data_IF_251927635919
#
_entry.id   IF_251927635919
#
_cell.length_a   1.000
_cell.length_b   1.000
_cell.length_c   1.000
_cell.angle_alpha   90.00
_cell.angle_beta   90.00
_cell.angle_gamma   90.00
#
_symmetry.space_group_name_H-M   'P 1'
#
loop_
_entity.id
_entity.type
_entity.pdbx_description
1 polymer ?
#
# COMPACT_ATOMS: atom_id res chain seq x y z
N UNK A 1 -30.71 -23.72 32.38
CA UNK A 1 -30.60 -22.16 31.96
C UNK A 1 -29.15 -21.75 32.64
N UNK A 2 -27.90 -22.37 31.72
CA UNK A 2 -27.47 -21.68 30.37
C UNK A 2 -26.06 -20.82 30.74
N UNK A 3 -25.03 -21.43 30.87
CA UNK A 3 -24.02 -21.28 30.38
C UNK A 3 -23.03 -22.06 29.59
N UNK A 4 -23.43 -22.58 28.75
CA UNK A 4 -22.26 -23.19 27.63
C UNK A 4 -21.08 -22.38 27.37
N UNK A 5 -19.81 -22.66 27.57
CA UNK A 5 -18.47 -22.27 27.35
C UNK A 5 -18.71 -21.70 26.10
N UNK A 6 -18.91 -20.72 25.54
CA UNK A 6 -18.68 -19.96 24.58
C UNK A 6 -17.28 -19.17 24.23
N UNK A 7 -16.98 -19.22 25.70
CA UNK A 7 -15.62 -18.41 25.20
C UNK A 7 -14.56 -19.24 24.67
N UNK A 8 -14.37 -20.47 24.69
CA UNK A 8 -13.04 -20.82 24.12
C UNK A 8 -13.39 -20.84 22.45
N UNK A 9 -14.10 -20.62 21.48
CA UNK A 9 -14.32 -21.05 20.44
C UNK A 9 -13.87 -19.51 19.81
N UNK A 10 -14.30 -18.64 20.72
CA UNK A 10 -13.97 -16.92 20.43
C UNK A 10 -12.61 -16.60 20.42
N UNK A 11 -11.74 -16.84 21.83
CA UNK A 11 -10.04 -17.06 21.73
C UNK A 11 -9.67 -17.62 20.58
N UNK A 12 -9.69 -19.05 20.55
CA UNK A 12 -9.01 -19.27 18.81
C UNK A 12 -9.05 -18.49 17.81
N UNK A 13 -10.28 -18.57 17.08
CA UNK A 13 -10.82 -17.20 16.51
C UNK A 13 -9.82 -16.11 16.06
N UNK A 14 -9.88 -15.20 17.34
CA UNK A 14 -9.16 -14.07 17.73
C UNK A 14 -7.64 -14.25 17.34
N UNK A 15 -7.07 -15.54 17.92
CA UNK A 15 -5.52 -15.95 17.74
C UNK A 15 -4.85 -16.13 16.22
N UNK A 16 -6.09 -16.76 15.61
CA UNK A 16 -5.96 -17.20 13.82
C UNK A 16 -5.79 -15.85 13.11
N UNK A 17 -6.50 -14.64 14.10
CA UNK A 17 -6.71 -13.66 13.01
C UNK A 17 -5.65 -12.38 13.37
N UNK A 18 -4.88 -12.20 14.32
CA UNK A 18 -4.15 -11.51 14.85
C UNK A 18 -2.87 -11.47 13.99
N UNK A 19 -2.64 -12.31 13.68
CA UNK A 19 -1.14 -12.26 12.67
C UNK A 19 -1.55 -12.05 11.01
N UNK A 20 -2.14 -12.26 10.31
CA UNK A 20 -2.39 -11.66 9.86
C UNK A 20 -2.90 -10.47 9.05
N UNK A 21 -3.74 -10.03 10.78
CA UNK A 21 -3.86 -8.20 10.69
C UNK A 21 -2.38 -7.53 11.26
N UNK A 22 -1.83 -8.26 11.45
CA UNK A 22 -0.42 -7.55 11.62
C UNK A 22 0.19 -7.15 10.55
N UNK A 23 0.30 -8.35 9.47
CA UNK A 23 0.49 -8.10 7.97
C UNK A 23 -0.04 -7.05 7.18
N UNK A 24 -1.55 -6.76 7.50
CA UNK A 24 -1.70 -5.45 6.88
C UNK A 24 -1.43 -4.18 7.26
N UNK A 25 -1.34 -4.27 8.54
CA UNK A 25 -0.30 -2.95 9.02
C UNK A 25 0.98 -2.24 8.99
N UNK A 26 1.99 -3.83 8.63
CA UNK A 26 3.50 -3.97 7.98
C UNK A 26 2.85 -2.89 5.92
N UNK A 27 1.97 -3.76 5.62
CA UNK A 27 1.75 -3.26 4.38
C UNK A 27 1.44 -1.83 3.92
N UNK A 28 0.48 -1.47 5.35
CA UNK A 28 0.02 -0.15 5.14
C UNK A 28 0.80 0.85 5.71
N UNK A 29 2.07 0.16 5.87
CA UNK A 29 3.30 1.42 6.96
C UNK A 29 4.49 1.45 5.28
N UNK A 30 4.35 0.56 4.75
CA UNK A 30 4.72 0.33 3.51
C UNK A 30 4.65 1.32 2.52
N UNK A 31 2.84 1.18 2.39
CA UNK A 31 2.48 1.90 1.79
C UNK A 31 2.80 3.52 2.21
N UNK A 32 2.62 3.86 2.80
CA UNK A 32 2.96 5.02 3.59
C UNK A 32 4.26 5.79 3.56
N UNK A 33 5.33 4.88 3.41
CA UNK A 33 6.50 4.98 2.91
C UNK A 33 7.08 5.65 1.56
N UNK A 34 6.30 4.51 0.83
CA UNK A 34 5.99 4.64 -0.50
C UNK A 34 5.63 6.22 -0.88
N UNK A 35 4.38 6.60 -0.42
CA UNK A 35 3.46 7.89 -0.34
C UNK A 35 4.36 9.30 -0.37
N UNK A 36 5.35 8.86 0.93
CA UNK A 36 5.92 10.31 1.20
C UNK A 36 7.19 10.40 0.25
N UNK A 37 7.92 9.31 -0.04
CA UNK A 37 9.11 9.14 -1.26
C UNK A 37 8.35 9.69 -2.85
N UNK A 38 7.23 9.46 -2.89
CA UNK A 38 6.12 9.90 -4.22
C UNK A 38 5.78 11.39 -4.24
N UNK A 39 5.82 11.32 -3.04
CA UNK A 39 5.42 13.19 -2.48
C UNK A 39 6.53 13.73 -3.12
N UNK A 40 7.64 13.70 -2.63
CA UNK A 40 8.50 14.44 -3.01
C UNK A 40 9.24 14.29 -4.56
N UNK A 41 8.89 13.33 -4.70
CA UNK A 41 9.35 13.08 -6.35
C UNK A 41 7.98 14.14 -7.44
N UNK A 42 7.30 13.93 -6.66
CA UNK A 42 5.95 15.20 -7.22
C UNK A 42 5.82 16.16 -7.38
N UNK A 43 6.47 17.03 -6.12
CA UNK A 43 6.67 18.37 -5.66
C UNK A 43 8.27 18.95 -6.43
N UNK A 44 9.62 17.68 -6.59
CA UNK A 44 10.07 18.42 -7.42
C UNK A 44 9.96 18.44 -9.02
N UNK A 45 8.85 17.99 -9.15
CA UNK A 45 8.47 17.51 -11.00
C UNK A 45 8.13 18.91 -10.81
N UNK A 46 7.34 19.42 -10.29
CA UNK A 46 6.46 20.54 -10.53
C UNK A 46 7.06 21.47 -9.82
N UNK A 47 8.25 21.55 -9.24
CA UNK A 47 9.10 23.01 -9.13
C UNK A 47 9.91 23.14 -10.33
N UNK A 48 10.43 21.62 -11.08
CA UNK A 48 10.93 21.66 -12.13
C UNK A 48 10.42 22.32 -13.57
N UNK A 49 8.76 21.78 -13.27
CA UNK A 49 7.73 22.66 -14.06
C UNK A 49 7.44 23.83 -14.00
N UNK A 50 7.35 24.52 -13.28
CA UNK A 50 7.39 25.84 -12.91
C UNK A 50 8.65 26.82 -13.27
N UNK A 51 9.78 26.29 -13.03
CA UNK A 51 11.09 26.77 -13.25
C UNK A 51 11.09 26.92 -14.88
N UNK A 52 10.66 26.04 -15.57
CA UNK A 52 11.06 25.55 -17.20
C UNK A 52 10.57 26.69 -18.14
N UNK A 53 9.53 27.59 -17.91
CA UNK A 53 8.96 28.79 -18.40
C UNK A 53 9.51 29.90 -18.31
N UNK A 54 10.67 29.67 -16.65
CA UNK A 54 11.50 30.95 -16.98
C UNK A 54 12.83 30.94 -17.33
N UNK A 55 13.54 28.99 -17.85
CA UNK A 55 14.84 28.93 -18.74
C UNK A 55 14.64 29.22 -19.79
N UNK A 56 16.04 29.90 -20.02
CA UNK A 56 17.17 29.85 -21.43
C UNK A 56 16.66 28.82 -22.56
N UNK A 57 16.29 29.43 -23.63
CA UNK A 57 16.04 28.20 -24.66
C UNK A 57 17.21 27.13 -24.97
N UNK A 58 18.16 27.43 -23.86
CA UNK A 58 19.75 26.51 -24.12
C UNK A 58 19.39 25.30 -22.78
N UNK A 59 18.75 25.69 -22.20
CA UNK A 59 18.71 24.63 -20.79
C UNK A 59 17.24 24.08 -21.08
N UNK A 60 16.59 24.69 -21.50
CA UNK A 60 15.17 24.08 -21.96
C UNK A 60 14.70 22.65 -22.11
N UNK A 61 16.07 22.21 -23.28
CA UNK A 61 16.08 20.65 -23.50
C UNK A 61 16.22 19.53 -22.33
N UNK A 62 17.14 20.39 -21.66
CA UNK A 62 17.93 19.10 -20.79
C UNK A 62 16.89 19.36 -19.79
N UNK A 63 16.44 20.58 -18.99
CA UNK A 63 15.33 20.02 -18.01
C UNK A 63 14.00 19.49 -18.62
N UNK A 64 13.67 19.15 -19.45
CA UNK A 64 12.91 18.63 -20.09
C UNK A 64 12.74 17.02 -19.69
N UNK A 65 14.17 16.18 -19.90
CA UNK A 65 14.95 15.15 -19.94
C UNK A 65 14.48 14.47 -18.69
N UNK A 66 15.07 15.75 -17.56
CA UNK A 66 15.35 15.38 -16.57
C UNK A 66 13.63 14.94 -15.68
N UNK A 67 12.81 15.90 -16.28
CA UNK A 67 11.07 15.95 -16.32
C UNK A 67 11.02 14.51 -16.93
N UNK A 68 11.19 13.97 -17.82
CA UNK A 68 10.75 13.16 -18.08
C UNK A 68 11.27 11.41 -17.54
N UNK A 69 12.97 11.62 -16.56
CA UNK A 69 13.03 10.61 -15.93
C UNK A 69 12.40 10.45 -14.20
N UNK A 70 12.21 11.51 -14.04
CA UNK A 70 11.40 12.04 -12.89
C UNK A 70 9.77 11.14 -13.03
N UNK A 71 9.40 11.43 -14.11
CA UNK A 71 7.50 11.25 -14.35
C UNK A 71 7.90 9.31 -14.97
N UNK A 72 9.05 8.91 -15.05
CA UNK A 72 9.28 7.34 -15.41
C UNK A 72 9.44 6.97 -13.64
N UNK A 73 9.87 7.40 -12.78
CA UNK A 73 10.20 6.98 -11.87
C UNK A 73 8.94 7.09 -10.78
N UNK A 74 7.88 8.27 -10.56
CA UNK A 74 6.89 8.22 -10.31
C UNK A 74 5.62 7.40 -10.72
N UNK A 75 6.00 6.64 -12.10
CA UNK A 75 5.04 5.94 -12.51
C UNK A 75 5.48 4.25 -11.91
N UNK A 76 6.89 4.19 -11.90
CA UNK A 76 6.95 2.75 -10.80
C UNK A 76 6.82 2.98 -9.73
N UNK A 77 6.90 3.92 -8.96
CA UNK A 77 6.67 3.84 -7.66
C UNK A 77 4.65 3.93 -7.48
N UNK A 78 3.81 4.37 -8.43
CA UNK A 78 3.04 4.11 -8.42
C UNK A 78 2.53 2.70 -8.26
N UNK A 79 2.58 1.83 -9.59
CA UNK A 79 3.29 0.46 -9.79
C UNK A 79 3.23 -0.41 -8.96
N UNK A 80 4.53 -0.06 -7.71
CA UNK A 80 4.74 -0.47 -6.50
C UNK A 80 3.66 -0.56 -5.42
N UNK A 81 3.09 1.06 -5.50
CA UNK A 81 1.92 1.11 -4.30
C UNK A 81 0.60 0.04 -4.95
N UNK A 82 0.65 0.06 -6.33
CA UNK A 82 -0.84 -1.03 -6.46
C UNK A 82 -0.44 -2.46 -5.89
N UNK A 83 0.98 -2.82 -6.66
CA UNK A 83 1.23 -3.58 -6.00
C UNK A 83 1.31 -4.26 -4.22
N UNK A 84 1.47 -3.35 -3.66
CA UNK A 84 1.10 -3.39 -2.61
C UNK A 84 0.22 -3.58 -1.85
N UNK A 85 -1.21 -2.66 -2.57
CA UNK A 85 -2.62 -2.74 -1.73
C UNK A 85 -2.95 -4.15 -2.50
N UNK A 86 -3.03 -4.94 -4.26
CA UNK A 86 -3.12 -5.68 -4.29
C UNK A 86 -2.89 -7.09 -3.37
N UNK A 87 -1.69 -6.90 -2.71
CA UNK A 87 -1.23 -8.01 -2.17
C UNK A 87 -1.84 -7.58 -0.79
N UNK A 88 -2.54 -6.23 -0.02
CA UNK A 88 -3.18 -6.62 0.93
C UNK A 88 -4.67 -6.80 0.62
N UNK A 89 -5.15 -7.15 -0.16
CA UNK A 89 -6.73 -7.86 -0.92
C UNK A 89 -6.60 -8.74 -0.78
N UNK A 90 -5.02 -9.98 -1.37
CA UNK A 90 -4.96 -11.18 -0.98
C UNK A 90 -5.07 -11.56 0.70
N UNK A 91 -4.26 -10.95 1.45
CA UNK A 91 -4.52 -11.15 2.68
C UNK A 91 -5.84 -10.69 3.21
N UNK A 92 -6.65 -9.90 2.84
CA UNK A 92 -8.36 -9.60 3.09
C UNK A 92 -9.05 -11.33 2.77
N UNK A 93 -8.86 -11.93 1.39
CA UNK A 93 -8.94 -12.20 1.22
C UNK A 93 -8.79 -13.96 1.57
N UNK A 94 -7.39 -13.86 2.17
CA UNK A 94 -6.99 -15.12 3.01
C UNK A 94 -7.38 -15.09 4.27
N UNK A 95 -7.46 -13.83 4.97
CA UNK A 95 -8.53 -13.64 6.29
C UNK A 95 -9.90 -14.42 6.24
N UNK A 96 -10.47 -13.98 5.35
CA UNK A 96 -12.04 -14.03 5.12
C UNK A 96 -12.09 -15.67 4.70
N UNK A 97 -11.16 -16.32 4.14
CA UNK A 97 -11.23 -17.75 3.61
C UNK A 97 -11.05 -18.58 5.04
N UNK A 98 -9.71 -17.70 6.26
CA UNK A 98 -9.74 -18.54 7.34
C UNK A 98 -10.58 -18.43 7.95
N UNK A 99 -11.36 -17.57 8.35
CA UNK A 99 -12.70 -17.50 9.23
C UNK A 99 -14.14 -18.40 8.62
N UNK A 100 -14.19 -17.93 6.91
CA UNK A 100 -15.12 -19.42 6.49
C UNK A 100 -14.89 -20.84 6.75
N UNK A 101 -13.48 -21.22 6.40
CA UNK A 101 -12.89 -22.47 7.19
C UNK A 101 -13.23 -23.08 8.63
N UNK A 102 -13.02 -21.85 9.54
CA UNK A 102 -13.37 -22.42 10.74
C UNK A 102 -14.90 -22.25 10.98
N UNK A 103 -14.93 -21.60 10.58
CA UNK A 103 -16.50 -21.51 10.61
C UNK A 103 -17.73 -22.75 10.00
N UNK A 104 -16.88 -23.33 9.00
CA UNK A 104 -17.32 -24.36 8.28
C UNK A 104 -17.11 -25.84 8.95
N UNK A 105 -15.95 -25.69 9.93
CA UNK A 105 -15.10 -26.69 10.62
C UNK A 105 -16.37 -26.93 11.99
N UNK A 106 -16.64 -25.56 12.39
CA UNK A 106 -17.46 -25.22 13.58
C UNK A 106 -18.74 -25.52 13.82
N UNK A 107 -19.45 -25.91 12.60
CA UNK A 107 -20.46 -26.66 12.43
C UNK A 107 -20.05 -27.88 12.16
#
# INVERSE_FOLDING_TARGET
MAFEPHVPAISGVIQLAVAPVFLLTAIGTFIAALNIRLGRAVDRRRALEELLPRMNSVEAPSAKEELRTIARRIRFVYLSILSAVVSALFVCLLIAGAFLGAFVRVD
#
